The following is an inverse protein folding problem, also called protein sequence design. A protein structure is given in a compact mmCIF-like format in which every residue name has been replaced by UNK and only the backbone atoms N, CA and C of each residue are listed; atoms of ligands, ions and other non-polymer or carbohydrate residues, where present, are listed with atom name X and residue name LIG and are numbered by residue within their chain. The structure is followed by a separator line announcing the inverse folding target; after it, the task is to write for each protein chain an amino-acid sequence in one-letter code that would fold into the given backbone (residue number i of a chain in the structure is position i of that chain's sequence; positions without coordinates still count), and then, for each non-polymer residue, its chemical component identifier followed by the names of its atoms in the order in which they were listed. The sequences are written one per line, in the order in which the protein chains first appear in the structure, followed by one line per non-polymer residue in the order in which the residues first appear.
data_IF_325729435926
#
_entry.id   IF_325729435926
#
_cell.length_a   1.000
_cell.length_b   1.000
_cell.length_c   1.000
_cell.angle_alpha   90.00
_cell.angle_beta   90.00
_cell.angle_gamma   90.00
#
_symmetry.space_group_name_H-M   'P 1'
#
loop_
_entity.id
_entity.type
_entity.pdbx_description
1 polymer ?
#
# COMPACT_ATOMS: atom_id res chain seq x y z
N UNK A 1 7.98 -14.95 5.98
CA UNK A 1 6.74 -14.46 5.94
C UNK A 1 5.77 -15.69 6.02
N UNK A 2 6.44 -16.67 5.58
CA UNK A 2 5.42 -17.65 5.84
C UNK A 2 4.51 -17.79 7.19
N UNK A 3 5.31 -17.56 8.36
CA UNK A 3 4.59 -16.93 9.55
C UNK A 3 3.74 -16.64 9.70
N UNK A 4 3.07 -15.64 9.37
CA UNK A 4 2.40 -14.53 9.46
C UNK A 4 1.06 -14.86 8.60
N UNK A 5 1.11 -15.89 7.91
CA UNK A 5 0.41 -16.58 6.68
C UNK A 5 -0.31 -17.76 7.71
N UNK A 6 0.35 -18.60 8.31
CA UNK A 6 -0.05 -19.54 9.06
C UNK A 6 -1.15 -18.92 10.40
N UNK A 7 -0.28 -17.85 11.61
CA UNK A 7 -1.01 -17.49 12.32
C UNK A 7 -2.42 -16.97 11.81
N UNK A 8 -2.79 -16.02 10.85
CA UNK A 8 -3.57 -15.54 10.56
C UNK A 8 -4.60 -16.65 10.04
N UNK A 9 -3.92 -17.63 9.23
CA UNK A 9 -5.64 -18.66 8.84
C UNK A 9 -5.62 -19.48 10.04
N UNK A 10 -4.85 -19.71 11.45
CA UNK A 10 -5.33 -20.59 12.39
C UNK A 10 -6.34 -19.81 12.88
N UNK A 11 -6.22 -18.34 13.05
CA UNK A 11 -7.31 -17.79 13.30
C UNK A 11 -8.70 -17.68 12.98
N UNK A 12 -8.44 -17.14 11.46
CA UNK A 12 -9.57 -17.15 10.18
C UNK A 12 -10.39 -18.72 10.14
N UNK A 13 -9.63 -19.73 9.48
CA UNK A 13 -9.80 -21.06 9.39
C UNK A 13 -10.63 -21.54 10.12
N UNK A 14 -9.45 -21.88 10.92
CA UNK A 14 -9.42 -22.46 12.63
C UNK A 14 -10.43 -22.44 13.28
N UNK A 15 -10.57 -20.97 14.16
CA UNK A 15 -11.24 -20.85 14.50
C UNK A 15 -10.69 -20.31 16.06
N UNK A 16 -9.01 -20.55 15.90
CA UNK A 16 -8.32 -20.13 17.20
C UNK A 16 -8.92 -18.89 17.80
N UNK A 17 -8.96 -18.68 19.11
CA UNK A 17 -8.55 -17.14 19.79
C UNK A 17 -7.55 -16.59 20.00
N UNK A 18 -7.53 -15.31 19.23
CA UNK A 18 -6.20 -14.47 18.94
C UNK A 18 -5.78 -14.50 20.30
N UNK A 19 -5.76 -14.55 21.37
CA UNK A 19 -5.07 -14.38 22.55
C UNK A 19 -4.43 -15.39 23.11
N UNK A 20 -4.60 -16.99 22.50
CA UNK A 20 -4.00 -17.78 22.39
C UNK A 20 -2.61 -18.25 21.61
N UNK A 21 -2.90 -17.90 20.05
CA UNK A 21 -2.10 -17.62 19.13
C UNK A 21 -1.26 -16.46 19.27
N UNK A 22 -1.30 -15.12 19.69
CA UNK A 22 -0.72 -14.75 20.51
C UNK A 22 0.62 -14.91 21.99
N UNK A 23 -0.19 -15.77 22.08
CA UNK A 23 0.91 -16.03 23.53
C UNK A 23 1.55 -17.30 23.47
N UNK A 24 1.50 -18.49 22.09
CA UNK A 24 1.70 -19.70 21.69
C UNK A 24 2.70 -18.73 20.63
N UNK A 25 2.71 -17.65 20.18
CA UNK A 25 3.60 -17.44 19.60
C UNK A 25 4.39 -16.32 19.54
N UNK A 26 4.58 -15.59 20.88
CA UNK A 26 4.65 -14.57 21.43
C UNK A 26 4.66 -13.41 20.62
N UNK A 27 4.02 -13.06 20.36
CA UNK A 27 3.50 -11.87 19.11
C UNK A 27 2.17 -10.72 19.96
N UNK A 28 1.82 -9.52 20.36
CA UNK A 28 1.30 -8.78 20.80
C UNK A 28 -0.26 -8.84 20.00
N UNK A 29 -1.20 -9.16 21.11
CA UNK A 29 -2.44 -9.29 20.27
C UNK A 29 -3.21 -8.28 19.54
N UNK A 30 -2.91 -6.81 19.84
CA UNK A 30 -2.49 -5.47 18.56
C UNK A 30 -2.17 -5.94 17.58
N UNK A 31 -1.04 -6.63 17.42
CA UNK A 31 -0.52 -7.14 15.98
C UNK A 31 -1.40 -8.10 15.11
N UNK A 32 -1.98 -9.19 16.13
CA UNK A 32 -2.66 -10.23 15.56
C UNK A 32 -4.24 -9.86 14.97
N UNK A 33 -4.48 -8.40 15.94
CA UNK A 33 -5.89 -8.27 15.50
C UNK A 33 -5.63 -7.30 13.83
N UNK A 34 -4.52 -6.16 14.19
CA UNK A 34 -4.48 -5.57 12.95
C UNK A 34 -4.75 -6.41 11.31
N UNK A 35 -3.31 -8.09 12.13
CA UNK A 35 -3.24 -8.58 10.62
C UNK A 35 -4.67 -9.61 10.48
N UNK A 36 -5.42 -9.72 11.24
CA UNK A 36 -6.68 -10.60 10.91
C UNK A 36 -7.59 -9.50 10.04
N UNK A 37 -7.54 -8.63 10.88
CA UNK A 37 -8.47 -7.41 10.22
C UNK A 37 -8.03 -7.22 8.57
N UNK A 38 -7.01 -6.81 8.28
CA UNK A 38 -6.24 -6.55 7.05
C UNK A 38 -6.56 -7.88 5.83
N UNK A 39 -6.27 -8.82 6.66
CA UNK A 39 -6.68 -10.46 6.12
C UNK A 39 -8.08 -10.39 5.70
N UNK A 40 -8.98 -9.76 6.18
CA UNK A 40 -10.22 -9.88 6.11
C UNK A 40 -11.19 -9.16 5.24
N UNK A 41 -10.06 -7.95 5.16
CA UNK A 41 -10.29 -6.63 4.27
C UNK A 41 -10.24 -6.73 3.11
N UNK A 42 -8.87 -7.35 2.75
CA UNK A 42 -8.28 -7.81 1.72
C UNK A 42 -8.63 -9.30 0.76
N UNK A 43 -9.42 -9.81 1.25
CA UNK A 43 -9.63 -11.59 0.91
C UNK A 43 -8.55 -12.23 0.90
N UNK A 44 -7.68 -12.03 1.69
CA UNK A 44 -6.37 -12.64 2.13
C UNK A 44 -5.43 -12.34 0.97
N UNK A 45 -5.30 -11.21 0.04
CA UNK A 45 -4.41 -11.01 -1.13
C UNK A 45 -3.31 -10.32 -1.10
N UNK A 46 -3.26 -9.00 -0.42
CA UNK A 46 -2.19 -8.11 -0.06
C UNK A 46 -1.64 -7.93 1.45
N UNK A 47 -2.24 -8.66 2.41
CA UNK A 47 -2.27 -8.65 3.74
C UNK A 47 -0.48 -9.09 4.20
N UNK A 48 -0.18 -9.81 3.25
CA UNK A 48 1.27 -10.38 3.24
C UNK A 48 2.79 -10.08 2.95
N UNK A 49 2.81 -8.99 2.72
CA UNK A 49 4.26 -7.83 2.40
C UNK A 49 4.82 -8.47 1.41
N UNK A 50 4.13 -9.16 0.02
CA UNK A 50 4.97 -9.46 -1.12
C UNK A 50 4.52 -7.82 -1.38
N UNK A 51 5.63 -7.52 -2.09
CA UNK A 51 5.33 -6.02 -2.98
C UNK A 51 4.77 -5.93 -4.16
N UNK A 52 3.31 -6.37 -3.73
CA UNK A 52 2.03 -6.39 -4.79
C UNK A 52 1.00 -5.28 -3.88
N UNK A 53 1.35 -4.41 -4.47
CA UNK A 53 0.40 -3.11 -4.06
C UNK A 53 -0.64 -3.65 -4.39
N UNK A 54 -1.96 -2.97 -3.38
CA UNK A 54 -3.19 -3.41 -3.85
C UNK A 54 -3.52 -2.49 -4.69
N UNK A 55 -4.54 -2.87 -6.02
CA UNK A 55 -5.06 -2.17 -6.43
C UNK A 55 -5.54 -0.31 -6.92
N UNK A 56 -5.51 -0.19 -4.93
CA UNK A 56 -5.81 1.43 -4.51
C UNK A 56 -4.44 1.95 -4.87
N UNK A 57 -3.45 1.15 -4.46
CA UNK A 57 -1.95 1.83 -4.16
C UNK A 57 -1.27 1.53 -5.23
N UNK A 58 -1.80 0.62 -6.38
CA UNK A 58 -0.85 0.47 -7.94
C UNK A 58 -1.53 1.94 -8.28
N UNK A 59 -3.33 1.99 -8.14
CA UNK A 59 -3.86 3.28 -9.35
C UNK A 59 -3.14 4.67 -8.50
N UNK A 60 -3.07 4.60 -7.14
CA UNK A 60 -2.53 5.81 -6.77
C UNK A 60 -1.00 6.24 -7.49
N UNK A 61 -0.12 5.24 -7.46
CA UNK A 61 1.34 5.23 -7.83
C UNK A 61 1.29 6.08 -9.02
N UNK A 62 0.30 5.26 -10.51
CA UNK A 62 -0.08 5.66 -11.30
C UNK A 62 -0.51 6.90 -11.64
N UNK A 63 -1.03 7.64 -10.57
CA UNK A 63 -1.51 8.77 -10.83
C UNK A 63 -0.80 9.62 -10.35
N UNK A 64 0.16 9.83 -9.02
CA UNK A 64 1.28 10.02 -8.90
C UNK A 64 2.17 10.37 -10.16
N UNK A 65 2.49 9.44 -10.74
CA UNK A 65 3.34 9.60 -11.76
C UNK A 65 3.16 10.32 -13.01
N UNK A 66 1.79 10.36 -12.99
CA UNK A 66 1.21 11.06 -14.00
C UNK A 66 0.94 12.49 -13.85
N UNK A 67 0.86 13.11 -12.32
CA UNK A 67 0.80 14.08 -12.03
C UNK A 67 2.17 14.66 -12.22
N UNK A 68 3.43 14.19 -11.69
CA UNK A 68 4.95 14.22 -11.89
C UNK A 68 4.78 14.76 -13.46
N UNK A 69 5.02 14.07 -13.85
CA UNK A 69 4.88 14.32 -15.76
C UNK A 69 4.18 15.44 -16.12
N UNK A 70 2.89 15.69 -15.93
CA UNK A 70 2.45 16.89 -16.16
C UNK A 70 2.53 17.84 -15.82
N UNK A 71 3.46 18.17 -14.49
CA UNK A 71 3.86 19.42 -13.58
C UNK A 71 5.53 19.65 -14.21
N UNK A 72 6.22 18.67 -15.09
CA UNK A 72 7.33 19.34 -16.01
C UNK A 72 7.00 19.49 -17.17
N UNK A 73 5.36 19.25 -17.55
CA UNK A 73 5.57 19.52 -18.87
C UNK A 73 4.90 20.98 -18.85
N UNK A 74 3.89 21.39 -17.36
CA UNK A 74 3.89 22.40 -17.55
C UNK A 74 5.03 23.69 -16.96
N UNK A 75 6.05 22.96 -16.48
CA UNK A 75 7.51 24.16 -15.96
C UNK A 75 7.28 24.06 -17.39
N UNK A 76 8.13 23.10 -18.47
CA UNK A 76 9.02 23.50 -19.82
C UNK A 76 7.97 24.34 -20.42
N UNK A 77 6.83 24.66 -20.95
CA UNK A 77 6.24 25.28 -21.60
C UNK A 77 5.72 26.92 -20.47
N UNK A 78 5.92 26.85 -19.32
CA UNK A 78 6.17 28.34 -18.70
C UNK A 78 7.58 28.80 -18.82
N UNK A 79 8.63 28.27 -19.13
CA UNK A 79 9.80 28.74 -19.41
C UNK A 79 10.43 28.75 -20.64
N UNK A 80 9.09 27.92 -21.78
CA UNK A 80 9.05 28.52 -22.94
C UNK A 80 8.59 29.94 -23.53
N UNK A 81 7.36 29.91 -22.57
CA UNK A 81 6.79 30.99 -22.75
C UNK A 81 7.05 32.02 -22.56
N UNK A 82 7.93 32.25 -21.33
CA UNK A 82 9.04 33.56 -20.91
C UNK A 82 9.53 33.49 -21.49
N UNK A 83 10.57 32.38 -22.12
CA UNK A 83 11.35 32.74 -23.27
C UNK A 83 11.07 33.54 -24.10
N UNK A 84 9.89 33.45 -24.78
CA UNK A 84 9.45 34.11 -26.40
C UNK A 84 8.89 35.67 -25.99
N UNK A 85 8.20 35.72 -24.75
CA UNK A 85 8.15 37.13 -24.37
C UNK A 85 9.44 37.78 -24.01
N UNK A 86 10.38 37.55 -23.75
CA UNK A 86 11.49 37.98 -23.00
C UNK A 86 12.35 38.67 -24.99
N UNK A 87 11.77 37.65 -25.96
CA UNK A 87 12.36 38.16 -27.09
C UNK A 87 11.90 38.82 -28.32
N UNK A 88 10.39 39.65 -27.75
CA UNK A 88 9.81 40.18 -28.93
C UNK A 88 10.50 41.78 -28.54
N UNK A 89 11.67 42.15 -28.10
CA UNK A 89 11.47 43.22 -28.47
C UNK A 89 13.17 43.38 -29.82
#
# INVERSE_FOLDING_TARGET
MEFKRYAVKLIVHEGKKRADVAREHGISDSTLENWVRKYREDEGNSFFGSGYLTPAEEQHQRDMKRIEELEEEVAILKKAAAFFAKNQE
#
